data_IF_116348538053
#
_entry.id   IF_116348538053
#
_cell.length_a   1.000
_cell.length_b   1.000
_cell.length_c   1.000
_cell.angle_alpha   90.00
_cell.angle_beta   90.00
_cell.angle_gamma   90.00
#
_symmetry.space_group_name_H-M   'P 1'
#
loop_
_entity.id
_entity.type
_entity.pdbx_description
1 polymer ?
#
# COMPACT_ATOMS: atom_id res chain seq x y z
N UNK A 1 1.47 5.68 -13.11
CA UNK A 1 1.58 5.99 -11.08
C UNK A 1 3.31 5.25 -11.43
N UNK A 2 4.13 6.55 -11.27
CA UNK A 2 5.55 6.52 -11.04
C UNK A 2 5.47 6.66 -9.04
N UNK A 3 6.01 5.77 -8.33
CA UNK A 3 5.96 5.58 -6.82
C UNK A 3 6.84 6.88 -6.64
N UNK A 4 7.04 8.12 -6.78
CA UNK A 4 8.10 8.69 -6.15
C UNK A 4 8.96 8.55 -4.83
N UNK A 5 10.37 8.19 -5.51
CA UNK A 5 11.12 8.20 -4.17
C UNK A 5 11.42 9.31 -3.12
N UNK A 6 9.85 10.33 -2.98
CA UNK A 6 9.48 11.03 -2.04
C UNK A 6 8.92 10.73 -1.00
N UNK A 7 7.72 9.80 -1.83
CA UNK A 7 6.40 9.30 -0.89
C UNK A 7 6.67 8.46 -0.30
N UNK A 8 7.55 7.94 -0.55
CA UNK A 8 8.19 6.71 0.03
C UNK A 8 8.77 7.51 1.77
N UNK A 9 9.77 7.75 1.01
CA UNK A 9 10.59 8.23 2.14
C UNK A 9 10.02 8.97 3.70
N UNK A 10 8.66 9.65 2.94
CA UNK A 10 7.28 10.11 4.23
C UNK A 10 6.80 9.10 5.22
N UNK A 11 6.67 7.44 4.17
CA UNK A 11 6.28 6.92 4.95
C UNK A 11 7.16 5.81 5.97
N UNK A 12 8.71 6.37 6.06
CA UNK A 12 9.67 5.71 6.96
C UNK A 12 9.39 6.85 7.75
N UNK A 13 9.14 8.19 8.04
CA UNK A 13 9.57 9.22 8.70
C UNK A 13 8.21 9.46 9.79
N UNK A 14 7.23 9.01 9.19
CA UNK A 14 5.44 8.73 10.07
C UNK A 14 5.72 7.33 10.71
N UNK A 15 6.94 6.35 10.17
CA UNK A 15 6.74 4.92 10.60
C UNK A 15 6.40 5.18 12.55
N UNK A 16 6.93 5.72 13.08
CA UNK A 16 6.40 5.48 15.00
C UNK A 16 5.69 6.36 15.18
N UNK A 17 4.91 7.32 14.64
CA UNK A 17 3.62 8.03 14.95
C UNK A 17 2.23 7.52 14.60
N UNK A 18 2.25 6.97 13.33
CA UNK A 18 1.44 6.30 12.72
C UNK A 18 1.22 4.87 12.47
N UNK A 19 0.34 4.10 13.44
CA UNK A 19 0.01 2.89 13.66
C UNK A 19 -0.14 1.83 12.25
N UNK A 20 -0.89 2.54 11.48
CA UNK A 20 -1.51 2.11 10.04
C UNK A 20 -0.10 2.17 9.31
N UNK A 21 0.77 3.15 9.16
CA UNK A 21 1.68 3.10 8.36
C UNK A 21 2.65 1.90 9.11
N UNK A 22 3.00 1.97 10.07
CA UNK A 22 3.48 0.96 10.50
C UNK A 22 3.30 -0.50 10.82
N UNK A 23 2.16 -0.82 10.58
CA UNK A 23 1.55 -2.24 10.56
C UNK A 23 1.65 -2.53 9.45
N UNK A 24 1.59 -1.40 8.27
CA UNK A 24 1.68 -1.89 7.06
C UNK A 24 3.25 -2.09 5.98
N UNK A 25 3.73 -1.38 6.80
CA UNK A 25 5.13 -1.64 6.84
C UNK A 25 5.95 -2.88 7.38
N UNK A 26 5.52 -3.25 8.03
CA UNK A 26 6.08 -4.71 9.07
C UNK A 26 5.74 -5.28 8.61
N UNK A 27 4.13 -5.79 7.78
CA UNK A 27 3.54 -6.71 7.17
C UNK A 27 4.68 -6.65 5.95
N UNK A 28 4.93 -6.12 4.71
CA UNK A 28 5.58 -5.38 3.69
C UNK A 28 7.19 -6.57 4.21
N UNK A 29 7.87 -5.56 4.80
CA UNK A 29 9.12 -6.11 5.35
C UNK A 29 9.22 -7.47 6.13
N UNK A 30 8.69 -8.05 7.03
CA UNK A 30 8.29 -9.48 7.06
C UNK A 30 7.86 -10.41 6.01
N UNK A 31 6.83 -9.67 5.22
CA UNK A 31 6.67 -10.86 3.89
C UNK A 31 7.40 -11.31 2.60
N UNK A 32 8.17 -10.24 2.48
CA UNK A 32 9.13 -9.63 1.45
C UNK A 32 10.76 -9.75 2.17
N UNK A 33 10.62 -10.38 3.29
CA UNK A 33 12.36 -10.58 4.10
C UNK A 33 12.98 -9.39 3.17
N UNK A 34 12.98 -8.00 3.57
CA UNK A 34 13.07 -6.73 3.42
C UNK A 34 13.29 -6.11 4.44
N UNK A 35 14.11 -5.26 4.61
CA UNK A 35 14.32 -3.86 5.26
C UNK A 35 14.70 -2.46 4.66
N UNK A 36 13.63 -1.43 4.81
CA UNK A 36 13.87 0.09 4.21
C UNK A 36 13.34 -0.53 2.99
N UNK A 37 13.00 1.10 2.19
CA UNK A 37 12.95 0.87 0.85
C UNK A 37 13.57 0.32 -0.23
N UNK A 38 14.84 1.30 -0.11
CA UNK A 38 16.10 0.89 -0.77
C UNK A 38 17.33 0.23 0.12
N UNK A 39 17.32 0.72 1.29
CA UNK A 39 17.97 -0.42 2.14
C UNK A 39 17.40 0.29 3.44
N UNK A 40 18.08 -1.20 4.85
CA UNK A 40 17.60 -0.94 6.06
C UNK A 40 18.58 0.59 6.46
N UNK A 41 19.30 0.78 5.74
CA UNK A 41 19.94 2.71 6.21
C UNK A 41 18.92 3.74 5.91
N UNK A 42 17.56 3.37 5.78
CA UNK A 42 16.35 4.68 5.48
C UNK A 42 15.97 5.09 6.50
N UNK A 43 16.10 4.27 7.38
CA UNK A 43 15.47 4.45 8.89
C UNK A 43 16.58 5.41 9.60
N UNK A 44 17.39 6.32 8.57
CA UNK A 44 18.41 7.34 9.06
C UNK A 44 17.17 8.44 9.29
N UNK A 45 16.21 8.68 8.09
CA UNK A 45 15.11 9.05 7.83
C UNK A 45 14.18 9.18 9.12
N UNK A 46 14.48 8.61 10.26
CA UNK A 46 12.86 8.35 11.01
C UNK A 46 13.85 9.15 12.07
N UNK A 47 12.61 9.73 12.96
CA UNK A 47 13.22 10.58 13.91
C UNK A 47 13.80 9.55 15.48
N UNK A 48 12.85 8.27 15.54
CA UNK A 48 13.01 7.38 16.45
C UNK A 48 14.77 6.67 16.43
N UNK A 49 14.98 6.17 15.19
CA UNK A 49 15.48 4.99 14.48
C UNK A 49 17.16 5.84 14.11
N UNK A 50 16.94 7.00 13.65
CA UNK A 50 18.28 8.05 13.43
C UNK A 50 19.40 7.50 14.41
N UNK A 51 20.46 7.43 13.63
CA UNK A 51 22.43 7.66 14.33
C UNK A 51 22.15 8.50 15.76
N UNK A 52 21.95 9.74 14.82
CA UNK A 52 21.58 10.69 16.56
C UNK A 52 20.33 10.76 16.97
N UNK A 53 19.80 10.21 17.35
CA UNK A 53 18.50 10.06 18.25
C UNK A 53 19.44 9.15 19.73
N UNK A 54 18.77 9.45 20.37
CA UNK A 54 19.16 8.81 22.28
C UNK A 54 18.18 7.76 22.34
N UNK A 55 18.92 6.57 22.73
CA UNK A 55 18.23 5.42 23.81
C UNK A 55 18.72 4.87 22.72
N UNK A 56 18.20 3.47 23.00
CA UNK A 56 18.54 1.60 22.60
C UNK A 56 18.25 1.95 21.21
N UNK A 57 17.31 2.23 20.90
CA UNK A 57 16.76 2.37 19.38
C UNK A 57 17.23 3.09 18.38
N UNK A 58 18.13 4.02 18.63
CA UNK A 58 19.68 4.60 17.84
C UNK A 58 20.07 4.17 17.06
N UNK A 59 20.18 4.36 15.95
CA UNK A 59 21.02 3.82 14.96
C UNK A 59 20.09 2.06 14.42
N UNK A 60 19.11 1.94 15.17
CA UNK A 60 18.34 1.05 14.78
C UNK A 60 17.45 0.32 13.71
N UNK A 61 16.65 -0.79 13.51
CA UNK A 61 16.06 -0.70 12.57
C UNK A 61 14.53 -1.23 13.09
N UNK A 62 13.60 -1.62 12.79
CA UNK A 62 12.16 -1.94 13.70
C UNK A 62 12.24 -3.49 13.86
N UNK A 63 11.64 -4.42 14.64
CA UNK A 63 11.60 -5.48 14.58
C UNK A 63 11.56 -6.88 13.36
N UNK A 64 10.76 -5.75 12.45
CA UNK A 64 10.18 -6.51 11.06
C UNK A 64 10.98 -6.76 10.05
N UNK A 65 12.53 -6.14 10.36
CA UNK A 65 13.45 -6.29 9.59
C UNK A 65 14.23 -7.64 10.34
N UNK A 66 13.61 -7.97 11.55
CA UNK A 66 14.70 -8.90 11.88
C UNK A 66 14.67 -10.33 11.22
N UNK A 67 15.33 -10.92 11.30
CA UNK A 67 15.36 -12.54 10.53
C UNK A 67 14.67 -13.39 11.75
N UNK A 68 13.20 -13.82 11.35
CA UNK A 68 12.82 -15.10 11.91
C UNK A 68 13.45 -16.39 12.35
N UNK A 69 14.54 -17.32 12.90
CA UNK A 69 14.73 -18.52 13.05
C UNK A 69 13.45 -18.96 12.95
N UNK A 70 13.02 -20.36 12.51
CA UNK A 70 11.82 -21.24 12.77
C UNK A 70 11.73 -21.66 14.55
N UNK A 71 10.68 -20.82 15.05
CA UNK A 71 10.39 -21.62 16.40
C UNK A 71 10.36 -20.32 17.53
N UNK A 72 11.32 -19.32 16.62
CA UNK A 72 11.19 -17.70 18.12
C UNK A 72 10.52 -16.72 17.19
N UNK A 73 10.12 -15.92 18.44
CA UNK A 73 9.73 -14.71 17.73
C UNK A 73 11.08 -13.72 17.48
N UNK A 74 10.99 -12.74 16.78
CA UNK A 74 12.19 -11.90 16.78
C UNK A 74 12.46 -10.84 17.69
N UNK A 75 13.41 -10.73 18.79
CA UNK A 75 13.24 -10.04 19.85
C UNK A 75 13.55 -8.92 19.95
N UNK A 76 12.95 -7.91 20.19
CA UNK A 76 13.11 -6.24 19.96
C UNK A 76 14.24 -5.97 19.76
N UNK A 77 15.25 -6.53 20.55
CA UNK A 77 16.60 -6.37 21.17
C UNK A 77 17.57 -6.22 19.96
N UNK A 78 16.58 -7.25 18.58
CA UNK A 78 17.53 -7.64 17.69
C UNK A 78 18.03 -6.49 16.78
N UNK A 79 17.04 -5.49 16.42
CA UNK A 79 17.26 -4.26 15.56
C UNK A 79 18.03 -3.40 16.46
N UNK A 80 18.20 -3.24 17.83
CA UNK A 80 18.91 -2.12 18.46
C UNK A 80 20.23 -2.05 17.65
N UNK A 81 21.14 -0.69 17.43
CA UNK A 81 21.97 -0.57 17.09
C UNK A 81 23.08 -1.26 16.26
N UNK A 82 21.64 -1.76 15.25
CA UNK A 82 22.32 -2.43 14.44
C UNK A 82 22.95 -1.86 13.38
N UNK A 83 22.40 -0.91 12.73
CA UNK A 83 23.27 -0.30 11.20
C UNK A 83 25.18 0.17 12.11
N UNK A 84 24.98 0.69 13.38
CA UNK A 84 26.45 0.40 13.95
C UNK A 84 26.90 -0.25 14.05
N UNK A 85 26.45 -2.05 14.53
CA UNK A 85 27.18 -3.00 14.75
C UNK A 85 27.83 -3.52 13.08
N UNK A 86 26.86 -3.82 12.09
CA UNK A 86 26.86 -3.50 10.75
C UNK A 86 28.23 -2.96 9.83
N UNK A 87 28.30 -1.99 10.53
CA UNK A 87 29.43 -1.24 10.35
C UNK A 87 30.87 -1.32 10.41
N UNK A 88 30.90 -2.25 11.51
CA UNK A 88 31.74 -2.42 12.52
C UNK A 88 32.19 -4.38 12.32
N UNK A 89 31.20 -5.13 12.23
CA UNK A 89 31.37 -6.52 12.30
C UNK A 89 30.07 -7.12 11.23
N UNK A 90 30.63 -6.98 9.51
CA UNK A 90 29.70 -7.78 8.71
C UNK A 90 29.00 -9.32 9.01
N UNK A 91 29.58 -9.50 10.01
CA UNK A 91 28.37 -11.22 10.66
C UNK A 91 27.03 -10.25 11.30
N UNK A 92 26.82 -9.76 11.69
CA UNK A 92 25.74 -9.00 12.26
C UNK A 92 24.63 -8.83 10.88
N UNK A 93 25.16 -9.27 9.55
CA UNK A 93 24.09 -9.81 8.74
C UNK A 93 23.30 -10.65 8.53
N UNK A 94 23.60 -11.54 9.78
CA UNK A 94 22.98 -12.80 9.60
C UNK A 94 22.07 -12.80 10.41
N UNK A 95 20.88 -11.66 11.40
CA UNK A 95 20.61 -11.37 12.16
C UNK A 95 19.25 -10.62 11.55
N UNK A 96 19.90 -9.82 10.72
CA UNK A 96 18.21 -8.27 9.73
C UNK A 96 18.64 -8.91 8.47
N UNK A 97 17.18 -8.24 7.93
CA UNK A 97 17.19 -8.00 6.46
C UNK A 97 18.30 -6.92 6.06
N UNK A 98 19.48 -6.99 5.27
CA UNK A 98 19.34 -5.66 4.86
C UNK A 98 19.53 -5.41 3.18
N UNK A 99 18.79 -6.27 2.37
CA UNK A 99 18.36 -5.37 1.19
C UNK A 99 16.73 -4.82 1.54
N UNK A 100 16.37 -3.70 0.49
CA UNK A 100 15.67 -3.29 0.06
C UNK A 100 14.19 -4.13 -0.36
N UNK A 101 13.20 -3.23 -0.23
CA UNK A 101 11.87 -3.48 -0.53
C UNK A 101 11.22 -3.71 -1.76
N UNK A 102 12.08 -2.44 -2.43
CA UNK A 102 11.56 -1.17 -3.72
C UNK A 102 12.25 -2.56 -4.73
N UNK A 103 13.26 -3.30 -4.75
CA UNK A 103 13.53 -4.16 -6.03
C UNK A 103 12.79 -5.39 -6.28
N UNK A 104 12.22 -5.61 -4.84
CA UNK A 104 11.32 -7.00 -4.82
C UNK A 104 10.13 -6.57 -5.35
N UNK A 105 9.42 -5.17 -4.93
CA UNK A 105 8.37 -5.05 -5.69
C UNK A 105 8.16 -4.17 -7.22
N UNK A 106 9.79 -3.69 -7.74
CA UNK A 106 10.36 -3.84 -8.62
C UNK A 106 9.85 -5.40 -9.60
N UNK A 107 10.11 -6.19 -9.31
CA UNK A 107 10.29 -7.83 -9.70
C UNK A 107 9.08 -8.10 -9.71
N UNK A 108 8.29 -8.09 -8.89
CA UNK A 108 6.76 -8.50 -8.79
C UNK A 108 6.10 -7.47 -10.19
N UNK A 109 6.11 -6.43 -9.97
CA UNK A 109 5.57 -4.83 -10.94
C UNK A 109 5.62 -5.56 -12.60
N UNK A 110 7.14 -6.04 -12.91
CA UNK A 110 8.05 -6.32 -14.02
C UNK A 110 7.49 -7.54 -15.07
N UNK A 111 7.81 -8.37 -13.65
CA UNK A 111 7.87 -9.97 -13.99
C UNK A 111 6.14 -10.65 -13.97
N UNK A 112 5.51 -9.51 -13.11
CA UNK A 112 4.11 -10.51 -13.11
C UNK A 112 2.82 -9.20 -13.90
N UNK A 113 3.23 -8.10 -14.81
CA UNK A 113 2.80 -7.59 -15.81
C UNK A 113 1.75 -8.30 -16.31
N UNK A 114 1.59 -9.76 -16.51
CA UNK A 114 0.23 -10.68 -16.48
C UNK A 114 -0.76 -9.90 -16.10
N UNK A 115 -0.35 -10.47 -14.95
CA UNK A 115 -1.48 -10.78 -13.65
C UNK A 115 -1.74 -9.22 -13.24
N UNK A 116 -0.82 -8.59 -13.18
CA UNK A 116 -1.97 -6.88 -13.01
C UNK A 116 -2.60 -6.45 -14.16
N UNK A 117 -2.21 -7.02 -15.11
CA UNK A 117 -3.09 -6.98 -16.57
C UNK A 117 -4.02 -7.48 -16.40
N UNK A 118 -4.31 -8.51 -16.13
CA UNK A 118 -5.71 -9.44 -16.18
C UNK A 118 -6.46 -8.83 -14.93
N UNK A 119 -6.09 -8.33 -13.62
CA UNK A 119 -6.50 -7.93 -12.86
C UNK A 119 -7.28 -6.73 -13.25
N UNK A 120 -6.24 -5.60 -13.86
CA UNK A 120 -6.71 -4.46 -14.44
C UNK A 120 -7.89 -4.66 -15.23
N UNK A 121 -7.97 -5.38 -16.30
CA UNK A 121 -9.19 -5.35 -17.20
C UNK A 121 -9.78 -6.10 -17.30
N UNK A 122 -9.46 -7.03 -16.15
CA UNK A 122 -10.72 -7.76 -15.71
C UNK A 122 -11.89 -7.05 -14.77
N UNK A 123 -11.39 -6.08 -13.82
CA UNK A 123 -11.72 -5.55 -13.14
C UNK A 123 -12.80 -4.20 -13.99
N UNK A 124 -11.74 -3.50 -15.07
CA UNK A 124 -12.49 -2.67 -15.78
C UNK A 124 -13.75 -2.74 -16.63
N UNK A 125 -13.62 -4.17 -17.36
CA UNK A 125 -14.80 -4.50 -17.82
C UNK A 125 -16.22 -4.63 -17.28
N UNK A 126 -16.97 -5.37 -15.98
CA UNK A 126 -17.61 -4.77 -15.46
C UNK A 126 -17.97 -3.82 -14.87
N UNK A 127 -17.08 -2.57 -14.84
CA UNK A 127 -17.31 -0.92 -14.66
C UNK A 127 -17.45 -0.44 -15.90
N UNK A 128 -17.48 -0.67 -17.39
CA UNK A 128 -17.73 -0.34 -18.03
C UNK A 128 -19.36 -1.00 -18.47
N UNK A 129 -19.22 -2.34 -17.97
CA UNK A 129 -21.06 -2.46 -18.12
C UNK A 129 -21.85 -2.00 -17.02
N UNK A 130 -21.31 -1.97 -16.22
CA UNK A 130 -22.51 -1.13 -15.15
C UNK A 130 -22.63 0.19 -15.28
N UNK A 131 -21.56 1.07 -15.87
CA UNK A 131 -21.81 2.21 -16.43
C UNK A 131 -23.16 2.45 -18.05
N UNK A 132 -22.62 1.45 -18.45
CA UNK A 132 -23.45 1.07 -19.62
C UNK A 132 -25.08 1.13 -19.16
N UNK A 133 -25.32 0.13 -18.43
CA UNK A 133 -26.57 -0.77 -17.95
C UNK A 133 -27.18 0.29 -17.34
N UNK A 134 -26.41 1.06 -16.32
CA UNK A 134 -27.00 2.49 -15.22
C UNK A 134 -27.19 3.80 -16.09
N UNK A 135 -26.34 3.95 -17.88
CA UNK A 135 -26.94 4.69 -18.28
C UNK A 135 -28.13 4.76 -19.31
N UNK A 136 -28.14 3.42 -20.00
CA UNK A 136 -29.77 2.45 -20.22
C UNK A 136 -30.65 2.83 -19.60
N UNK A 137 -30.40 2.33 -18.19
CA UNK A 137 -31.51 2.29 -17.18
C UNK A 137 -32.38 4.13 -17.02
N UNK A 138 -31.40 4.82 -16.96
CA UNK A 138 -31.81 6.14 -17.00
C UNK A 138 -32.39 6.49 -17.94
N UNK A 139 -32.20 6.35 -18.74
CA UNK A 139 -33.08 7.00 -20.49
C UNK A 139 -33.83 6.35 -20.15
N UNK A 140 -34.76 4.79 -20.21
CA UNK A 140 -35.86 3.92 -19.77
C UNK A 140 -36.54 5.23 -19.30
N UNK A 141 -36.22 5.19 -18.06
CA UNK A 141 -36.67 5.68 -16.91
C UNK A 141 -37.09 7.12 -17.22
N UNK A 142 -36.36 8.02 -18.03
CA UNK A 142 -36.90 9.24 -18.44
C UNK A 142 -37.99 9.43 -19.72
N UNK A 143 -37.81 8.00 -20.43
CA UNK A 143 -38.50 7.65 -21.46
C UNK A 143 -40.29 7.84 -20.79
N UNK A 144 -40.39 6.55 -19.75
CA UNK A 144 -41.41 6.27 -19.08
C UNK A 144 -41.78 7.57 -18.48
N UNK A 145 -41.28 8.39 -17.43
CA UNK A 145 -41.23 9.34 -17.31
C UNK A 145 -42.11 10.44 -18.11
N UNK A 146 -41.57 10.97 -18.96
CA UNK A 146 -42.24 11.49 -20.01
C UNK A 146 -43.49 11.26 -20.86
N UNK A 147 -43.35 9.80 -20.77
CA UNK A 147 -45.19 9.01 -21.34
C UNK A 147 -45.57 9.26 -20.06
N UNK A 148 -45.99 9.36 -19.32
CA UNK A 148 -46.40 9.39 -17.80
C UNK A 148 -47.18 10.93 -17.71
N UNK A 149 -46.17 11.72 -17.90
CA UNK A 149 -46.56 12.68 -18.10
C UNK A 149 -47.26 13.54 -19.02
N UNK A 150 -47.47 13.16 -20.24
CA UNK A 150 -48.09 13.22 -21.64
C UNK A 150 -49.55 12.75 -21.55
N UNK A 151 -49.47 11.43 -20.88
CA UNK A 151 -50.77 10.66 -20.50
C UNK A 151 -51.51 11.17 -19.05
N UNK A 152 -51.06 11.55 -18.33
CA UNK A 152 -51.92 12.51 -17.06
C UNK A 152 -52.40 13.86 -17.73
N UNK A 153 -51.11 14.74 -18.61
CA UNK A 153 -51.87 15.54 -19.16
C UNK A 153 -53.00 15.44 -20.48
N UNK A 154 -53.00 14.30 -20.97
CA UNK A 154 -54.02 14.01 -22.15
C UNK A 154 -55.56 13.75 -21.36
N UNK A 155 -55.16 12.88 -19.87
CA UNK A 155 -56.49 12.79 -19.11
C UNK A 155 -57.12 14.10 -18.83
N UNK A 156 -56.59 14.86 -17.84
CA UNK A 156 -57.01 16.00 -17.56
C UNK A 156 -57.98 17.04 -18.70
N UNK A 157 -57.54 16.87 -19.73
CA UNK A 157 -58.39 17.64 -20.89
C UNK A 157 -59.23 16.77 -21.12
N UNK A 158 -59.95 15.45 -21.31
CA UNK A 158 -60.57 14.91 -21.57
C UNK A 158 -61.68 15.34 -20.40
N UNK A 159 -61.59 15.71 -19.47
CA UNK A 159 -62.84 15.44 -18.34
C UNK A 159 -63.31 16.80 -18.26
N UNK A 160 -62.88 17.55 -19.17
CA UNK A 160 -63.27 19.28 -18.70
C UNK A 160 -63.96 19.90 -20.16
N UNK A 161 -64.48 18.63 -20.94
CA UNK A 161 -65.64 18.65 -21.87
C UNK A 161 -66.99 17.92 -21.74
#
# INVERSE_FOLDING_TARGET
MSLSSSELKASIIEYDSNASVQKSMDRLQTAWQCCGFDSYQDYEFNNLFKCSAKGERACGVPPSCCITIEGHFPKLSCGYNVRRNLTMDPQASSYVYTEGCTPHLRSLLVLRLDIVGMVGLGSSIPQIIGFLLGYYFIRRVEEYHVWYRVGAIGSSMSTSS
#
